data_IF_350606319805
#
_entry.id   IF_350606319805
#
_cell.length_a   1.000
_cell.length_b   1.000
_cell.length_c   1.000
_cell.angle_alpha   90.00
_cell.angle_beta   90.00
_cell.angle_gamma   90.00
#
_symmetry.space_group_name_H-M   'P 1'
#
loop_
_entity.id
_entity.type
_entity.pdbx_description
1 polymer ?
#
# COMPACT_ATOMS: atom_id res chain seq x y z
N UNK A 1 26.80 -19.18 8.49
CA UNK A 1 25.62 -18.42 8.05
C UNK A 1 25.30 -18.68 6.61
N UNK A 2 24.75 -18.60 5.42
CA UNK A 2 24.44 -18.15 4.66
C UNK A 2 23.07 -16.74 4.60
N UNK A 3 22.93 -15.63 4.27
CA UNK A 3 21.78 -14.77 4.84
C UNK A 3 21.52 -15.16 3.09
N UNK A 4 19.74 -15.44 3.33
CA UNK A 4 18.63 -15.08 2.59
C UNK A 4 18.43 -13.29 1.41
N UNK A 5 18.71 -13.83 0.41
CA UNK A 5 18.42 -12.40 -0.50
C UNK A 5 17.02 -12.45 -1.27
N UNK A 6 16.29 -11.85 -1.23
CA UNK A 6 15.05 -11.31 -2.11
C UNK A 6 15.06 -10.62 -2.87
N UNK A 7 14.88 -10.64 -4.04
CA UNK A 7 14.76 -9.61 -5.10
C UNK A 7 13.55 -9.52 -6.12
N UNK A 8 12.64 -8.07 -5.93
CA UNK A 8 11.66 -7.81 -6.43
C UNK A 8 11.52 -6.47 -6.75
N UNK A 9 10.63 -6.21 -7.22
CA UNK A 9 10.01 -4.49 -7.42
C UNK A 9 9.74 -3.65 -7.04
N UNK A 10 9.27 -2.36 -7.15
CA UNK A 10 8.47 -1.65 -6.21
C UNK A 10 7.09 -1.93 -7.40
N UNK A 11 6.03 -2.29 -7.14
CA UNK A 11 5.11 -2.51 -8.03
C UNK A 11 5.18 -3.77 -9.27
N UNK A 12 4.22 -4.50 -9.29
CA UNK A 12 3.60 -5.79 -10.05
C UNK A 12 3.16 -5.13 -11.07
N UNK A 13 2.12 -3.65 -11.08
CA UNK A 13 1.29 -3.14 -11.60
C UNK A 13 1.54 -1.83 -12.48
N UNK A 14 2.83 -1.11 -12.09
CA UNK A 14 3.54 -0.21 -12.80
C UNK A 14 3.13 -0.38 -14.57
N UNK A 15 3.05 0.79 -14.82
CA UNK A 15 2.63 1.11 -16.48
C UNK A 15 3.83 0.72 -16.81
N UNK A 16 5.55 0.84 -16.85
CA UNK A 16 6.14 0.89 -17.28
C UNK A 16 6.11 -0.44 -17.30
N UNK A 17 6.73 -1.49 -16.23
CA UNK A 17 6.40 -2.61 -16.49
C UNK A 17 5.20 -3.50 -17.57
N UNK A 18 4.04 -3.23 -17.21
CA UNK A 18 2.94 -3.02 -17.49
C UNK A 18 2.87 -3.48 -19.44
N UNK A 19 3.83 -1.68 -19.65
CA UNK A 19 4.11 -1.93 -21.03
C UNK A 19 5.31 -2.48 -21.84
N UNK A 20 6.23 -2.83 -20.65
CA UNK A 20 7.29 -3.52 -21.69
C UNK A 20 7.69 -4.88 -21.94
N UNK A 21 6.23 -5.47 -22.23
CA UNK A 21 6.28 -6.60 -23.02
C UNK A 21 6.00 -8.01 -22.06
N UNK A 22 6.74 -7.53 -20.63
CA UNK A 22 7.47 -8.47 -19.55
C UNK A 22 6.16 -9.87 -19.31
N UNK A 23 5.00 -8.98 -19.42
CA UNK A 23 4.02 -10.22 -19.11
C UNK A 23 3.58 -10.38 -20.10
N UNK A 24 3.02 -11.88 -20.38
CA UNK A 24 2.86 -13.01 -20.88
C UNK A 24 1.32 -12.07 -21.61
N UNK A 25 0.80 -12.73 -23.13
CA UNK A 25 -0.60 -12.32 -23.53
C UNK A 25 -1.57 -12.38 -23.00
N UNK A 26 -1.76 -13.61 -22.24
CA UNK A 26 -3.25 -13.64 -21.16
C UNK A 26 -2.66 -13.37 -19.96
N UNK A 27 -1.76 -12.51 -19.11
CA UNK A 27 -2.18 -11.54 -18.03
C UNK A 27 -2.93 -10.32 -18.65
N UNK A 28 -3.88 -10.23 -18.35
CA UNK A 28 -5.15 -9.62 -18.99
C UNK A 28 -5.30 -8.46 -17.74
N UNK A 29 -5.35 -9.49 -16.82
CA UNK A 29 -5.82 -8.88 -15.48
C UNK A 29 -5.15 -8.08 -14.08
N UNK A 30 -5.60 -7.83 -13.01
CA UNK A 30 -4.33 -7.50 -12.15
C UNK A 30 -4.30 -8.63 -11.49
N UNK A 31 -4.97 -9.77 -11.57
CA UNK A 31 -4.99 -10.47 -10.94
C UNK A 31 -3.98 -11.76 -11.73
N UNK A 32 -3.69 -12.09 -12.88
CA UNK A 32 -2.87 -12.22 -13.89
C UNK A 32 -1.37 -12.21 -13.80
N UNK A 33 -1.69 -10.80 -13.95
CA UNK A 33 -0.79 -10.12 -13.28
C UNK A 33 0.32 -10.18 -12.19
N UNK A 34 -0.42 -10.11 -11.21
CA UNK A 34 -0.15 -10.61 -9.75
C UNK A 34 0.60 -11.99 -9.55
N UNK A 35 -0.53 -12.95 -10.21
CA UNK A 35 0.40 -14.50 -10.16
C UNK A 35 0.96 -14.86 -10.99
N UNK A 36 1.51 -14.16 -11.93
CA UNK A 36 2.68 -14.02 -13.69
C UNK A 36 3.63 -14.09 -12.37
N UNK A 37 3.78 -12.53 -11.59
CA UNK A 37 4.87 -12.12 -11.17
C UNK A 37 5.46 -13.11 -9.92
N UNK A 38 4.74 -13.12 -9.16
CA UNK A 38 5.09 -14.06 -8.05
C UNK A 38 5.35 -15.48 -8.09
N UNK A 39 5.02 -16.12 -9.53
CA UNK A 39 5.90 -17.31 -10.01
C UNK A 39 7.43 -16.94 -10.50
N UNK A 40 7.94 -15.31 -10.94
CA UNK A 40 9.18 -14.79 -11.18
C UNK A 40 9.90 -14.43 -10.26
N UNK A 41 9.59 -13.62 -9.13
CA UNK A 41 9.79 -12.85 -8.01
C UNK A 41 9.14 -13.53 -6.35
N UNK A 42 10.33 -13.61 -5.93
CA UNK A 42 9.17 -13.97 -4.37
C UNK A 42 8.76 -12.76 -3.31
N UNK A 43 9.54 -11.84 -3.62
CA UNK A 43 8.38 -10.68 -3.04
C UNK A 43 8.38 -9.33 -3.73
N UNK A 44 7.39 -8.49 -3.40
CA UNK A 44 7.26 -7.19 -4.21
C UNK A 44 6.87 -6.27 -2.91
N UNK A 45 7.42 -5.07 -3.12
CA UNK A 45 7.00 -3.81 -2.01
C UNK A 45 5.91 -3.07 -2.71
N UNK A 46 4.40 -3.54 -2.56
CA UNK A 46 3.00 -2.75 -2.39
C UNK A 46 2.96 -1.54 -2.33
N UNK A 47 3.78 0.00 -3.10
CA UNK A 47 3.60 1.03 -3.33
C UNK A 47 2.48 1.71 -3.55
N UNK A 48 1.05 1.21 -4.07
CA UNK A 48 -0.48 1.50 -4.27
C UNK A 48 -0.56 2.29 -2.63
N UNK A 49 -0.25 1.75 -1.39
CA UNK A 49 -0.39 2.19 -0.43
C UNK A 49 -0.10 3.67 0.24
N UNK A 50 0.58 4.10 -0.44
CA UNK A 50 1.30 5.14 0.09
C UNK A 50 -0.01 6.18 -0.91
N UNK A 51 -0.46 5.81 -2.17
CA UNK A 51 -1.43 6.77 -2.71
C UNK A 51 -2.71 6.20 -2.26
N UNK A 52 -3.60 5.65 -1.29
CA UNK A 52 -4.58 5.26 -0.26
C UNK A 52 -4.13 4.06 0.26
N UNK A 53 -5.31 4.19 0.94
CA UNK A 53 -5.41 3.13 2.31
C UNK A 53 -5.72 1.52 1.48
N UNK A 54 -4.57 0.44 1.67
CA UNK A 54 -4.99 -1.02 0.84
C UNK A 54 -6.94 -1.26 1.33
N UNK A 55 -7.73 -1.66 0.85
CA UNK A 55 -8.68 -2.58 1.39
C UNK A 55 -8.40 -3.94 2.22
N UNK A 56 -9.00 -3.84 3.02
CA UNK A 56 -8.47 -5.81 3.89
C UNK A 56 -8.68 -7.03 3.05
N UNK A 57 -9.99 -6.81 2.07
CA UNK A 57 -9.94 -7.84 1.14
C UNK A 57 -9.02 -7.49 -0.11
N UNK A 58 -8.30 -6.47 -0.49
CA UNK A 58 -7.41 -7.19 -1.43
C UNK A 58 -6.53 -7.40 -0.92
N UNK A 59 -6.06 -7.33 0.31
CA UNK A 59 -4.47 -7.60 1.11
C UNK A 59 -4.69 -9.35 0.84
N UNK A 60 -6.11 -9.77 1.45
CA UNK A 60 -6.98 -11.15 1.72
C UNK A 60 -6.71 -11.97 0.42
N UNK A 61 -6.70 -11.05 -1.05
CA UNK A 61 -6.94 -11.46 -2.17
C UNK A 61 -5.23 -11.66 -2.76
N UNK A 62 -4.37 -10.75 -2.25
CA UNK A 62 -2.96 -10.88 -2.26
C UNK A 62 -2.47 -12.21 -1.91
N UNK A 63 -2.96 -12.65 -0.91
CA UNK A 63 -2.51 -13.91 -0.30
C UNK A 63 -2.81 -15.35 -1.42
N UNK A 64 -4.40 -15.40 -1.88
CA UNK A 64 -4.66 -16.21 -2.33
C UNK A 64 -4.09 -16.10 -3.70
N UNK A 65 -3.50 -15.59 -4.16
CA UNK A 65 -2.92 -15.21 -5.74
C UNK A 65 -1.28 -15.45 -5.52
N UNK A 66 -1.01 -15.58 -4.58
CA UNK A 66 0.64 -15.87 -4.14
C UNK A 66 1.18 -16.79 -4.01
N UNK A 67 2.75 -17.83 -3.81
CA UNK A 67 2.74 -18.54 -3.19
C UNK A 67 3.07 -18.22 -1.67
N UNK A 68 2.92 -19.61 -0.93
CA UNK A 68 2.66 -19.44 0.47
C UNK A 68 4.40 -19.05 1.09
N UNK A 69 5.29 -18.72 0.42
CA UNK A 69 6.84 -18.07 0.36
C UNK A 69 6.39 -16.87 -0.18
N UNK A 70 5.90 -16.03 -0.71
CA UNK A 70 5.91 -14.69 -1.20
C UNK A 70 5.23 -14.10 -0.28
N UNK A 71 6.81 -12.48 0.03
CA UNK A 71 6.61 -11.91 0.71
C UNK A 71 6.53 -10.43 0.58
N UNK A 72 5.45 -9.40 1.01
CA UNK A 72 4.93 -8.44 0.41
C UNK A 72 5.50 -7.56 1.60
N UNK A 73 5.95 -6.39 0.87
CA UNK A 73 6.61 -5.04 2.00
C UNK A 73 5.29 -3.99 1.44
N UNK A 74 5.24 -3.73 2.19
CA UNK A 74 4.43 -2.16 2.29
C UNK A 74 4.42 -0.80 2.33
N UNK A 75 4.46 -0.37 1.41
CA UNK A 75 4.35 1.15 1.64
C UNK A 75 3.32 2.15 2.30
N UNK A 76 4.19 2.55 3.24
CA UNK A 76 2.75 3.26 4.47
C UNK A 76 2.37 4.48 3.69
N UNK A 77 0.98 4.87 4.29
CA UNK A 77 0.21 5.64 3.87
C UNK A 77 0.85 7.25 3.75
N UNK A 78 0.55 7.81 2.76
CA UNK A 78 1.59 9.58 2.61
C UNK A 78 1.37 9.96 4.01
N UNK A 79 0.03 9.90 4.69
CA UNK A 79 -0.17 10.90 5.51
C UNK A 79 0.55 10.27 6.59
N UNK A 80 0.86 9.34 7.20
CA UNK A 80 1.27 8.72 8.10
C UNK A 80 2.62 8.88 8.42
N UNK A 81 3.44 9.15 6.96
CA UNK A 81 4.80 10.19 6.96
C UNK A 81 4.83 11.59 6.46
N UNK A 82 3.90 12.30 6.98
CA UNK A 82 3.85 13.42 6.75
C UNK A 82 3.84 14.29 5.75
N UNK A 83 3.22 13.35 4.81
CA UNK A 83 3.16 14.10 2.98
C UNK A 83 1.63 14.49 3.09
N UNK A 84 1.61 15.58 1.96
CA UNK A 84 0.16 15.87 1.89
C UNK A 84 -0.77 14.44 1.43
N UNK A 85 -1.92 14.36 1.58
CA UNK A 85 -2.48 13.43 0.78
C UNK A 85 -3.57 13.99 0.44
N UNK A 86 -3.69 13.79 -1.09
CA UNK A 86 -5.22 14.02 -1.96
C UNK A 86 -6.04 13.93 -0.94
N UNK A 87 -7.59 14.71 -0.72
CA UNK A 87 -8.68 14.11 0.23
C UNK A 87 -9.26 13.22 -0.69
N UNK A 88 -9.41 13.32 -2.08
CA UNK A 88 -9.95 12.42 -2.36
C UNK A 88 -9.48 10.83 -2.57
N UNK A 89 -7.92 10.33 -1.69
CA UNK A 89 -7.30 9.37 -1.17
C UNK A 89 -7.94 8.53 -0.13
N UNK A 90 -8.29 9.25 0.69
CA UNK A 90 -9.31 8.97 2.07
C UNK A 90 -10.56 7.94 1.60
N UNK A 91 -10.75 7.26 2.44
CA UNK A 91 -12.03 6.39 2.09
C UNK A 91 -13.14 7.09 2.17
N UNK A 92 -14.13 6.82 0.67
CA UNK A 92 -15.39 7.77 0.77
C UNK A 92 -16.54 8.16 1.99
N UNK A 93 -16.12 7.68 2.81
CA UNK A 93 -17.16 7.57 4.16
C UNK A 93 -16.65 8.84 4.90
N UNK A 94 -15.23 8.37 5.09
CA UNK A 94 -14.01 8.97 6.08
C UNK A 94 -13.99 10.50 5.37
N UNK A 95 -13.80 10.80 4.36
CA UNK A 95 -14.04 11.72 3.59
C UNK A 95 -15.27 12.67 3.49
N UNK A 96 -16.67 12.42 3.65
CA UNK A 96 -17.76 12.68 3.65
C UNK A 96 -18.17 13.38 4.94
N UNK A 97 -17.35 12.38 6.19
CA UNK A 97 -17.41 13.15 7.69
C UNK A 97 -16.71 14.40 8.19
N UNK A 98 -15.88 14.66 7.12
CA UNK A 98 -15.33 15.48 7.15
C UNK A 98 -15.70 17.18 8.04
N UNK A 99 -15.36 17.81 8.91
CA UNK A 99 -15.17 18.91 8.88
C UNK A 99 -16.03 19.95 8.01
N UNK A 100 -16.76 20.95 7.94
CA UNK A 100 -16.16 22.34 7.09
C UNK A 100 -14.94 23.09 7.33
N UNK A 101 -14.52 23.26 6.22
CA UNK A 101 -13.03 23.93 5.81
C UNK A 101 -12.13 22.56 5.88
N UNK A 102 -12.39 21.61 6.61
CA UNK A 102 -11.44 20.91 6.23
C UNK A 102 -11.66 20.00 4.79
N UNK A 103 -12.49 19.94 4.77
CA UNK A 103 -13.10 19.05 3.49
C UNK A 103 -13.12 19.84 2.04
N UNK A 104 -12.83 21.42 2.09
CA UNK A 104 -12.36 22.57 1.12
C UNK A 104 -11.09 22.53 0.47
N UNK A 105 -9.85 21.98 1.41
CA UNK A 105 -8.63 21.92 1.16
C UNK A 105 -8.85 20.16 -0.15
N UNK A 106 -7.70 20.90 -1.42
CA UNK A 106 -7.30 19.81 -2.08
C UNK A 106 -5.97 18.70 -1.47
N UNK A 107 -5.65 18.99 -0.34
CA UNK A 107 -4.78 18.06 0.42
C UNK A 107 -5.04 18.11 2.07
N UNK A 108 -4.86 16.69 2.56
CA UNK A 108 -4.60 16.93 3.95
C UNK A 108 -3.00 16.49 4.43
N UNK A 109 -3.41 17.06 5.44
CA UNK A 109 -1.74 16.92 6.25
C UNK A 109 -1.93 16.43 7.29
N UNK A 110 -1.00 15.96 8.19
CA UNK A 110 -1.00 14.83 9.50
C UNK A 110 -1.59 15.68 10.64
N UNK A 111 -0.67 16.61 10.86
CA UNK A 111 -1.37 17.68 11.99
C UNK A 111 -2.66 18.52 11.55
N UNK A 112 -2.83 18.59 10.50
CA UNK A 112 -4.39 19.06 10.19
C UNK A 112 -5.86 18.06 10.48
N UNK A 113 -5.17 16.64 10.44
CA UNK A 113 -6.49 15.81 10.27
C UNK A 113 -6.61 15.72 12.17
N UNK A 114 -8.19 15.80 12.05
CA UNK A 114 -9.20 15.41 13.71
C UNK A 114 -8.59 14.10 14.47
N UNK A 115 -8.44 13.95 15.36
CA UNK A 115 -7.87 12.93 16.37
C UNK A 115 -8.24 11.46 15.65
N UNK A 116 -9.89 11.54 15.97
CA UNK A 116 -10.67 10.77 15.64
C UNK A 116 -10.82 10.10 14.53
N UNK A 117 -10.40 11.05 13.11
CA UNK A 117 -9.76 11.05 11.84
C UNK A 117 -8.47 9.72 11.72
N UNK A 118 -7.50 10.51 12.59
CA UNK A 118 -6.20 9.76 12.47
C UNK A 118 -6.68 8.02 13.29
N UNK A 119 -7.12 8.24 14.28
CA UNK A 119 -7.06 6.98 15.00
C UNK A 119 -8.26 5.82 14.01
N UNK A 120 -8.99 6.20 13.36
CA UNK A 120 -10.05 5.60 12.31
C UNK A 120 -8.66 5.37 11.33
N UNK A 121 -8.28 6.11 10.48
CA UNK A 121 -7.01 5.86 9.27
C UNK A 121 -6.63 4.79 9.78
N UNK A 122 -5.61 4.79 11.11
CA UNK A 122 -4.41 4.02 11.64
C UNK A 122 -5.47 2.15 11.77
N UNK A 123 -6.41 2.24 12.14
CA UNK A 123 -7.02 1.35 12.63
C UNK A 123 -7.72 0.44 10.93
N UNK A 124 -7.83 0.89 10.12
CA UNK A 124 -8.28 0.29 8.37
C UNK A 124 -6.87 0.19 8.43
N UNK A 125 -5.78 1.09 8.51
CA UNK A 125 -4.42 0.64 7.82
C UNK A 125 -4.06 -0.76 8.25
N UNK A 126 -3.86 -0.76 9.54
CA UNK A 126 -4.01 -2.32 10.57
C UNK A 126 -4.37 -3.51 10.19
N UNK A 127 -5.92 -3.23 10.31
CA UNK A 127 -6.93 -4.24 9.66
C UNK A 127 -6.20 -4.42 7.93
N UNK A 128 -6.45 -3.83 7.59
CA UNK A 128 -5.94 -3.82 5.93
C UNK A 128 -4.68 -4.66 6.23
N UNK A 129 -3.95 -4.92 6.64
CA UNK A 129 -2.30 -5.69 7.01
C UNK A 129 -2.26 -6.64 7.44
N UNK A 130 -3.76 -7.37 8.38
CA UNK A 130 -3.95 -8.15 9.34
C UNK A 130 -3.78 -9.70 8.29
N UNK A 131 -4.67 -9.75 6.92
CA UNK A 131 -4.49 -10.72 6.18
C UNK A 131 -2.93 -11.26 5.70
N UNK A 132 -1.88 -10.31 5.72
CA UNK A 132 -0.67 -10.41 5.20
C UNK A 132 0.02 -10.79 6.24
N UNK A 133 -0.30 -10.21 7.65
CA UNK A 133 0.65 -10.46 8.97
C UNK A 133 -0.08 -12.22 9.17
N UNK A 134 -0.97 -12.50 9.41
CA UNK A 134 -1.53 -13.86 9.80
C UNK A 134 -1.63 -14.69 9.16
N UNK A 135 -1.01 -14.55 7.43
CA UNK A 135 -0.42 -15.66 6.30
C UNK A 135 1.14 -15.51 6.20
N UNK A 136 1.68 -15.06 7.40
CA UNK A 136 3.17 -14.82 7.70
C UNK A 136 3.81 -14.22 6.27
N UNK A 137 3.35 -13.18 5.55
CA UNK A 137 3.87 -12.84 4.06
C UNK A 137 3.52 -11.14 4.18
N UNK A 138 3.36 -10.46 5.11
CA UNK A 138 3.92 -9.62 5.68
C UNK A 138 5.20 -9.54 5.76
N UNK A 139 6.46 -8.88 5.12
CA UNK A 139 7.91 -8.71 5.59
C UNK A 139 7.89 -7.23 6.20
N UNK A 140 7.83 -6.16 5.48
CA UNK A 140 8.10 -4.68 5.82
C UNK A 140 7.22 -3.85 5.83
N UNK A 141 7.29 -2.44 6.70
CA UNK A 141 6.12 -1.53 6.11
C UNK A 141 7.20 -0.51 6.46
N UNK A 142 7.73 0.02 4.94
CA UNK A 142 8.24 1.21 4.98
C UNK A 142 7.65 2.95 5.44
N UNK A 143 7.97 3.10 6.39
CA UNK A 143 7.36 4.58 6.41
C UNK A 143 9.20 5.71 5.69
N UNK A 144 8.64 6.24 4.49
CA UNK A 144 9.44 7.08 4.03
C UNK A 144 8.67 8.59 4.31
N UNK A 145 9.65 9.34 4.57
CA UNK A 145 9.42 10.60 5.62
C UNK A 145 10.37 11.44 4.45
N UNK A 146 9.38 12.94 4.29
CA UNK A 146 10.02 13.82 3.64
C UNK A 146 11.73 14.54 3.90
N UNK A 147 12.06 15.44 3.27
CA UNK A 147 13.59 15.84 3.02
C UNK A 147 13.30 16.55 4.65
N UNK A 148 12.03 17.38 4.48
CA UNK A 148 11.52 18.59 5.31
C UNK A 148 11.47 18.28 6.59
N UNK A 149 11.12 16.45 6.77
CA UNK A 149 10.51 16.11 8.54
C UNK A 149 11.85 16.21 9.25
N UNK A 150 12.04 16.65 10.97
CA UNK A 150 12.76 16.81 11.82
C UNK A 150 11.87 16.20 12.81
N UNK A 151 12.78 14.91 13.05
CA UNK A 151 12.45 14.13 14.74
C UNK A 151 12.40 15.26 15.45
N UNK A 152 11.71 15.16 16.46
CA UNK A 152 11.31 16.07 17.63
C UNK A 152 12.32 15.15 18.58
#
# INVERSE_FOLDING_TARGET
MSARILVGTCSWADKTLVDSGWYPPQAKSPEDRLRHYAHQFPIVEVDSTYYGLPAERNAALWVERTPDDFTFDIKSYALFTHHPAPLRSLPKDLRQALPAGVGEKRNLYYRDAPPDLRDELWNRFNSALLPLDSAGRLGTVLFQFPPWFLPG
#
